data_IF_655718991291
#
_entry.id   IF_655718991291
#
_cell.length_a   1.000
_cell.length_b   1.000
_cell.length_c   1.000
_cell.angle_alpha   90.00
_cell.angle_beta   90.00
_cell.angle_gamma   90.00
#
_symmetry.space_group_name_H-M   'P 1'
#
loop_
_entity.id
_entity.type
_entity.pdbx_description
1 polymer ?
#
# COMPACT_ATOMS: atom_id res chain seq x y z
N UNK A 1 -14.96 4.28 -0.47
CA UNK A 1 -13.87 3.38 0.41
C UNK A 1 -13.95 3.24 2.08
N UNK A 2 -13.92 2.09 2.24
CA UNK A 2 -14.27 2.22 4.20
C UNK A 2 -12.89 1.95 4.61
N UNK A 3 -12.91 3.17 5.52
CA UNK A 3 -11.36 3.02 6.11
C UNK A 3 -11.63 2.42 6.94
N UNK A 4 -10.67 1.21 7.20
CA UNK A 4 -10.50 0.54 8.30
C UNK A 4 -9.51 1.85 9.10
N UNK A 5 -10.47 2.07 9.72
CA UNK A 5 -9.84 2.63 11.22
C UNK A 5 -8.76 2.01 12.12
N UNK A 6 -7.62 1.90 11.81
CA UNK A 6 -6.83 0.74 12.38
C UNK A 6 -6.15 2.01 13.57
N UNK A 7 -6.74 1.93 14.75
CA UNK A 7 -5.87 2.68 15.61
C UNK A 7 -5.00 1.75 16.12
N UNK A 8 -3.76 1.82 16.39
CA UNK A 8 -2.40 0.81 16.47
C UNK A 8 -1.64 1.91 17.26
N UNK A 9 -1.53 1.68 18.99
CA UNK A 9 -0.56 1.85 19.05
C UNK A 9 0.78 1.16 18.96
N UNK A 10 1.53 2.13 18.24
CA UNK A 10 2.97 1.82 17.48
C UNK A 10 3.76 1.10 18.82
N UNK A 11 3.82 2.24 20.01
CA UNK A 11 4.74 1.92 20.26
C UNK A 11 4.69 0.66 21.65
N UNK A 12 3.33 -0.23 22.11
CA UNK A 12 2.71 -1.27 22.51
C UNK A 12 3.44 -2.29 21.48
N UNK A 13 3.45 -1.82 20.27
CA UNK A 13 3.18 -3.12 19.10
C UNK A 13 4.67 -3.36 18.77
N UNK A 14 5.45 -2.43 18.54
CA UNK A 14 6.68 -2.71 17.99
C UNK A 14 7.82 -2.55 19.26
N UNK A 15 8.54 -3.07 18.87
CA UNK A 15 9.94 -2.94 20.16
C UNK A 15 10.70 -1.52 19.71
N UNK A 16 11.05 -1.16 18.32
CA UNK A 16 12.09 0.22 17.99
C UNK A 16 11.05 1.27 18.35
N UNK A 17 9.63 1.72 18.50
CA UNK A 17 9.06 2.45 19.05
C UNK A 17 8.89 2.43 20.34
N UNK A 18 8.79 1.44 21.39
CA UNK A 18 8.20 1.22 22.41
C UNK A 18 8.94 2.18 23.77
N UNK A 19 8.09 2.92 23.81
CA UNK A 19 8.67 3.80 25.51
C UNK A 19 7.42 3.94 25.98
N UNK A 20 7.73 3.29 27.59
CA UNK A 20 6.56 3.06 28.49
C UNK A 20 5.92 4.52 29.30
N UNK A 21 6.49 5.80 28.69
CA UNK A 21 6.13 6.89 29.46
C UNK A 21 5.06 7.99 28.06
N UNK A 22 5.09 7.16 26.62
CA UNK A 22 4.64 7.80 25.46
C UNK A 22 3.59 6.46 24.98
N UNK A 23 2.68 7.27 24.06
CA UNK A 23 1.76 6.43 23.36
C UNK A 23 2.16 7.15 21.95
N UNK A 24 1.93 6.28 20.97
CA UNK A 24 1.68 7.05 19.79
C UNK A 24 0.66 6.14 19.00
N UNK A 25 -0.17 7.13 18.56
CA UNK A 25 -1.64 6.64 17.71
C UNK A 25 -0.92 6.27 16.24
N UNK A 26 -1.18 5.69 15.40
CA UNK A 26 -0.87 5.45 13.94
C UNK A 26 -2.59 5.51 13.57
N UNK A 27 -3.11 6.40 12.88
CA UNK A 27 -4.37 6.45 12.35
C UNK A 27 -4.37 6.19 10.73
N UNK A 28 -5.32 5.70 10.35
CA UNK A 28 -5.59 5.65 8.76
C UNK A 28 -6.82 6.97 8.91
N UNK A 29 -6.53 7.83 8.01
CA UNK A 29 -7.86 8.71 7.29
C UNK A 29 -8.64 8.19 6.18
N UNK A 30 -9.48 7.98 6.32
CA UNK A 30 -10.44 8.25 5.06
C UNK A 30 -11.88 7.78 5.10
N UNK A 31 -12.29 8.06 4.02
CA UNK A 31 -12.10 8.47 3.14
C UNK A 31 -11.86 9.98 2.44
N UNK A 32 -10.40 10.59 1.97
CA UNK A 32 -9.61 11.30 1.94
C UNK A 32 -9.84 11.94 0.64
N UNK A 33 -10.93 12.14 -0.15
CA UNK A 33 -10.49 12.52 -1.53
C UNK A 33 -10.86 14.26 -1.24
N UNK A 34 -11.51 14.63 -0.26
CA UNK A 34 -11.46 16.38 -0.32
C UNK A 34 -10.60 16.60 0.86
N UNK A 35 -9.75 15.83 1.65
CA UNK A 35 -9.09 15.96 2.83
C UNK A 35 -7.26 16.34 2.17
N UNK A 36 -7.14 15.36 0.90
CA UNK A 36 -5.89 15.23 0.56
C UNK A 36 -4.97 16.49 0.01
N UNK A 37 -5.79 17.87 -0.28
CA UNK A 37 -5.44 19.20 -0.56
C UNK A 37 -5.19 19.45 0.52
N UNK A 38 -5.76 19.43 1.97
CA UNK A 38 -6.34 20.19 2.94
C UNK A 38 -4.67 20.53 3.42
N UNK A 39 -4.45 21.26 4.14
CA UNK A 39 -3.46 21.16 5.80
C UNK A 39 -3.40 20.29 6.28
N UNK A 40 -1.89 20.22 6.67
CA UNK A 40 -2.09 18.84 7.67
C UNK A 40 -2.32 19.23 8.96
N UNK A 41 -2.63 21.13 9.52
CA UNK A 41 -2.88 21.16 11.16
C UNK A 41 -4.77 21.21 10.75
N UNK A 42 -5.50 20.84 9.86
CA UNK A 42 -6.94 20.68 9.17
C UNK A 42 -7.22 19.39 9.83
N UNK A 43 -6.07 18.64 9.18
CA UNK A 43 -6.21 16.88 9.05
C UNK A 43 -6.28 16.68 10.61
N UNK A 44 -5.25 17.09 11.23
CA UNK A 44 -5.12 16.98 12.65
C UNK A 44 -6.14 17.52 13.88
N UNK A 45 -7.00 18.38 13.34
CA UNK A 45 -7.36 18.60 14.52
C UNK A 45 -8.56 18.38 13.87
N UNK A 46 -9.02 17.63 12.98
CA UNK A 46 -10.21 16.99 12.87
C UNK A 46 -9.93 15.38 13.16
N UNK A 47 -8.71 14.95 13.27
CA UNK A 47 -8.56 13.38 13.88
C UNK A 47 -8.60 13.95 15.14
N UNK A 48 -7.81 15.16 16.16
CA UNK A 48 -8.47 14.95 17.36
C UNK A 48 -10.03 15.16 17.60
N UNK A 49 -10.75 15.77 17.00
CA UNK A 49 -11.91 16.00 17.23
C UNK A 49 -12.69 14.89 17.17
N UNK A 50 -12.42 13.28 16.25
CA UNK A 50 -12.82 12.02 16.48
C UNK A 50 -11.93 11.29 17.76
N UNK A 51 -10.63 11.34 18.18
CA UNK A 51 -10.02 11.10 18.99
C UNK A 51 -10.59 11.57 20.44
N UNK A 52 -11.79 12.71 20.49
CA UNK A 52 -11.93 13.27 21.68
C UNK A 52 -13.36 12.62 22.08
N UNK A 53 -13.45 11.78 20.86
CA UNK A 53 -14.54 11.29 20.97
C UNK A 53 -14.62 9.31 21.39
N UNK A 54 -13.68 8.83 20.76
CA UNK A 54 -13.20 7.49 21.00
C UNK A 54 -12.40 7.57 22.33
N UNK A 55 -11.79 8.54 22.66
CA UNK A 55 -11.20 8.64 24.67
C UNK A 55 -11.52 9.99 24.80
N UNK A 56 -12.84 9.91 25.36
CA UNK A 56 -13.40 11.01 26.21
C UNK A 56 -12.74 11.24 27.51
N UNK A 57 -12.18 10.72 28.42
CA UNK A 57 -11.69 10.72 29.34
C UNK A 57 -9.88 10.72 29.08
N UNK A 58 -9.27 10.78 27.94
CA UNK A 58 -8.24 10.78 27.98
C UNK A 58 -8.00 11.93 26.95
N UNK A 59 -8.36 12.52 25.76
CA UNK A 59 -8.37 12.78 24.88
C UNK A 59 -9.01 14.40 24.88
N UNK A 60 -8.86 15.60 24.37
CA UNK A 60 -9.26 16.37 24.44
C UNK A 60 -8.85 17.55 22.86
N UNK A 61 -9.82 18.00 22.13
CA UNK A 61 -9.55 18.33 21.12
C UNK A 61 -8.91 19.57 21.17
N UNK A 62 -8.86 20.05 22.10
CA UNK A 62 -8.50 21.63 22.73
C UNK A 62 -7.08 21.27 23.85
N UNK A 63 -6.29 19.86 23.30
CA UNK A 63 -5.73 19.47 24.41
C UNK A 63 -5.39 19.92 26.21
N UNK A 64 -6.41 19.85 26.61
CA UNK A 64 -6.81 20.21 27.67
C UNK A 64 -5.93 19.08 28.72
N UNK A 65 -6.21 18.05 28.02
CA UNK A 65 -5.75 16.40 28.72
C UNK A 65 -4.74 16.35 28.23
N UNK A 66 -4.61 15.10 27.10
CA UNK A 66 -3.56 14.62 26.64
C UNK A 66 -2.97 15.48 25.59
N UNK A 67 -1.65 15.80 25.56
CA UNK A 67 -1.09 17.00 24.48
C UNK A 67 -0.26 16.51 23.25
N UNK A 68 -0.41 16.72 21.99
CA UNK A 68 0.42 16.40 20.94
C UNK A 68 1.55 16.86 21.30
N UNK A 69 2.67 15.85 21.39
CA UNK A 69 4.11 16.01 21.96
C UNK A 69 4.45 16.44 19.90
N UNK A 70 4.24 16.01 19.10
CA UNK A 70 4.76 15.54 17.56
C UNK A 70 3.53 14.83 16.78
N UNK A 71 3.55 15.40 15.46
CA UNK A 71 2.83 14.57 14.74
C UNK A 71 3.50 13.92 13.30
N UNK A 72 3.25 13.31 12.76
CA UNK A 72 3.41 13.51 11.23
C UNK A 72 2.38 12.97 10.04
N UNK A 73 2.00 13.55 9.40
CA UNK A 73 0.68 12.83 7.99
C UNK A 73 1.28 12.98 6.85
N UNK A 74 1.11 11.66 6.81
CA UNK A 74 0.97 11.27 5.47
C UNK A 74 0.47 11.03 3.84
N UNK A 75 0.63 11.86 3.26
CA UNK A 75 -0.50 11.87 2.30
C UNK A 75 -0.33 10.73 1.45
N UNK A 76 -0.80 9.53 0.95
CA UNK A 76 -0.74 9.09 -0.82
C UNK A 76 -2.04 9.04 -1.29
N UNK A 77 -2.15 9.86 -2.60
CA UNK A 77 -3.41 10.10 -3.23
C UNK A 77 -3.75 9.17 -4.02
N UNK A 78 -2.60 8.52 -4.76
CA UNK A 78 -2.93 7.05 -5.29
C UNK A 78 -2.35 5.83 -4.38
N UNK A 79 -2.89 5.45 -3.82
CA UNK A 79 -2.54 4.18 -2.67
C UNK A 79 -2.32 2.91 -3.64
N UNK A 80 -3.85 1.87 -3.28
CA UNK A 80 -4.25 0.86 -3.96
C UNK A 80 -4.98 1.29 -5.02
N UNK A 81 -5.82 0.24 -5.81
CA UNK A 81 -6.45 0.57 -6.81
C UNK A 81 -7.87 0.66 -6.15
N UNK A 82 -8.89 1.77 -6.73
CA UNK A 82 -10.23 2.07 -5.99
C UNK A 82 -11.21 0.74 -6.60
N UNK A 83 -10.99 -0.22 -5.73
CA UNK A 83 -12.21 -1.75 -5.75
C UNK A 83 -13.58 -1.20 -6.30
N UNK A 84 -14.21 -0.68 -7.36
CA UNK A 84 -15.18 -0.52 -7.76
C UNK A 84 -15.44 -1.88 -8.19
N UNK A 85 -16.95 -1.30 -8.73
CA UNK A 85 -17.59 -2.97 -9.29
C UNK A 85 -16.91 -2.90 -10.81
N UNK A 86 -16.69 -4.29 -11.48
CA UNK A 86 -16.39 -4.35 -12.58
C UNK A 86 -14.83 -3.86 -13.05
N UNK A 87 -13.77 -3.94 -11.58
CA UNK A 87 -12.80 -3.77 -12.01
C UNK A 87 -11.85 -5.42 -11.87
N UNK A 88 -12.51 -6.36 -11.80
CA UNK A 88 -12.10 -7.82 -11.69
C UNK A 88 -11.40 -8.25 -13.14
N UNK A 89 -11.97 -8.01 -14.39
CA UNK A 89 -11.97 -8.13 -15.41
C UNK A 89 -10.75 -7.44 -15.69
N UNK A 90 -10.75 -6.24 -15.61
CA UNK A 90 -9.40 -5.37 -16.32
C UNK A 90 -8.13 -5.87 -15.07
N UNK A 91 -8.12 -6.83 -14.67
CA UNK A 91 -6.81 -7.04 -13.84
C UNK A 91 -6.20 -8.19 -14.94
N UNK A 92 -4.94 -7.25 -14.82
CA UNK A 92 -3.95 -8.38 -15.96
C UNK A 92 -3.54 -9.83 -15.28
N UNK A 93 -2.83 -10.52 -15.59
CA UNK A 93 -2.47 -11.74 -15.64
C UNK A 93 -0.76 -11.41 -15.48
N UNK A 94 0.17 -12.37 -15.09
CA UNK A 94 1.49 -11.97 -14.52
C UNK A 94 2.52 -11.79 -15.81
N UNK A 95 1.50 -13.19 -16.77
CA UNK A 95 2.40 -12.91 -17.61
C UNK A 95 1.49 -12.35 -19.31
N UNK A 96 2.03 -11.02 -19.59
CA UNK A 96 1.53 -10.07 -20.40
C UNK A 96 1.66 -10.70 -22.13
N UNK A 97 0.73 -10.37 -23.23
CA UNK A 97 1.05 -11.04 -24.38
C UNK A 97 2.34 -10.73 -24.87
N UNK A 98 2.87 -9.30 -24.38
CA UNK A 98 4.36 -8.83 -24.82
C UNK A 98 5.94 -10.39 -23.84
N UNK A 99 6.33 -10.92 -25.55
CA UNK A 99 6.82 -11.63 -24.73
C UNK A 99 8.16 -10.67 -23.92
N UNK A 100 9.06 -11.99 -23.07
CA UNK A 100 9.76 -11.41 -22.00
C UNK A 100 9.01 -10.42 -21.17
N UNK A 101 8.02 -9.68 -20.92
CA UNK A 101 7.31 -8.71 -20.74
C UNK A 101 6.14 -9.20 -19.47
N UNK A 102 6.46 -9.14 -17.71
CA UNK A 102 5.63 -9.95 -17.01
C UNK A 102 5.41 -8.63 -15.68
N UNK A 103 4.44 -8.47 -15.23
CA UNK A 103 3.71 -7.97 -14.29
C UNK A 103 4.07 -8.38 -13.05
N UNK A 104 3.74 -7.82 -11.81
CA UNK A 104 3.84 -8.00 -10.57
C UNK A 104 3.24 -6.40 -9.71
N UNK A 105 2.51 -6.94 -8.26
CA UNK A 105 1.48 -6.20 -7.76
C UNK A 105 0.24 -6.67 -7.61
N UNK A 106 -0.03 -5.85 -6.30
CA UNK A 106 -1.64 -6.23 -5.99
C UNK A 106 -2.44 -5.74 -7.03
N UNK A 107 -2.57 -4.98 -7.66
CA UNK A 107 -3.29 -4.71 -9.35
C UNK A 107 -3.80 -5.98 -9.90
N UNK A 108 -2.26 -7.17 -9.84
CA UNK A 108 -2.21 -7.95 -10.98
C UNK A 108 -3.63 -8.76 -10.52
N UNK A 109 -4.14 -9.59 -11.35
CA UNK A 109 -4.88 -11.08 -11.10
C UNK A 109 -4.49 -11.81 -10.37
N UNK A 110 -5.42 -11.63 -9.16
CA UNK A 110 -4.57 -13.06 -8.00
C UNK A 110 -6.18 -12.75 -6.45
N UNK A 111 -6.19 -13.23 -6.25
CA UNK A 111 -7.48 -13.77 -5.29
C UNK A 111 -7.46 -12.93 -3.78
N UNK A 112 -6.63 -12.65 -3.50
CA UNK A 112 -6.10 -11.36 -1.71
C UNK A 112 -6.67 -9.96 -1.77
N UNK A 113 -7.18 -9.67 -2.87
CA UNK A 113 -7.32 -7.73 -3.39
C UNK A 113 -5.98 -7.06 -2.80
N UNK A 114 -6.90 -5.91 -3.12
CA UNK A 114 -5.41 -5.08 -3.17
C UNK A 114 -4.95 -4.76 -2.08
N UNK A 115 -3.84 -5.86 -1.19
CA UNK A 115 -3.25 -5.94 0.04
C UNK A 115 -1.41 -6.64 0.26
N UNK A 116 -1.30 -6.61 0.77
CA UNK A 116 0.46 -6.95 1.53
C UNK A 116 0.25 -8.24 0.76
N UNK A 117 -0.93 -9.27 1.19
CA UNK A 117 -1.47 -10.75 0.81
C UNK A 117 -1.11 -10.87 -0.75
N UNK A 118 -2.04 -10.01 -1.20
CA UNK A 118 -2.00 -9.56 -3.01
C UNK A 118 -1.02 -9.50 -3.92
N UNK A 119 -0.19 -8.92 -3.16
CA UNK A 119 1.15 -8.42 -3.47
C UNK A 119 2.01 -9.64 -3.99
N UNK A 120 2.61 -10.09 -2.26
CA UNK A 120 3.27 -11.27 -2.36
C UNK A 120 2.99 -12.22 -3.08
N UNK A 121 1.44 -12.78 -3.16
CA UNK A 121 1.41 -13.92 -4.37
C UNK A 121 1.20 -13.68 -5.26
N UNK A 122 1.06 -12.40 -5.86
CA UNK A 122 1.47 -11.73 -7.28
C UNK A 122 2.52 -11.38 -7.82
N UNK A 123 3.63 -11.64 -6.70
CA UNK A 123 5.25 -11.54 -7.29
C UNK A 123 5.33 -13.00 -7.33
N UNK A 124 4.92 -14.10 -6.48
CA UNK A 124 5.12 -15.20 -6.25
C UNK A 124 4.31 -16.05 -7.81
N UNK A 125 3.60 -15.98 -8.12
CA UNK A 125 2.85 -16.13 -9.34
C UNK A 125 3.89 -15.24 -10.80
N UNK A 126 4.31 -14.18 -10.52
CA UNK A 126 5.36 -13.86 -11.93
C UNK A 126 6.57 -14.42 -11.43
N UNK A 127 7.19 -14.45 -10.26
CA UNK A 127 8.67 -15.83 -10.61
C UNK A 127 7.82 -17.00 -11.18
N UNK A 128 6.69 -17.49 -10.80
CA UNK A 128 6.54 -18.77 -11.75
C UNK A 128 6.16 -18.94 -12.89
N UNK A 129 5.84 -17.59 -13.83
CA UNK A 129 5.58 -17.78 -15.09
C UNK A 129 7.13 -17.40 -15.82
N UNK A 130 7.38 -16.37 -15.18
CA UNK A 130 9.13 -16.58 -15.88
C UNK A 130 10.03 -17.72 -15.93
N UNK A 131 9.82 -18.56 -14.73
CA UNK A 131 10.21 -19.93 -14.24
C UNK A 131 9.71 -21.28 -15.95
N UNK A 132 8.18 -20.77 -16.23
CA UNK A 132 7.84 -21.54 -16.64
C UNK A 132 8.14 -21.53 -18.37
N UNK A 133 8.48 -19.90 -18.54
CA UNK A 133 8.52 -19.85 -19.93
C UNK A 133 10.33 -19.46 -19.87
N UNK A 134 11.00 -19.74 -19.17
CA UNK A 134 12.72 -19.91 -19.11
C UNK A 134 13.44 -20.72 -20.57
N UNK A 135 12.74 -21.81 -21.38
CA UNK A 135 12.87 -22.23 -22.41
C UNK A 135 13.03 -21.37 -23.18
N UNK A 136 11.99 -20.34 -23.20
CA UNK A 136 11.20 -19.31 -24.67
C UNK A 136 12.37 -18.46 -24.47
N UNK A 137 12.21 -17.55 -22.83
CA UNK A 137 13.90 -16.61 -22.88
C UNK A 137 14.75 -17.26 -23.38
N UNK A 138 15.52 -18.46 -23.43
CA UNK A 138 16.70 -18.78 -23.63
C UNK A 138 17.05 -18.68 -25.03
N UNK A 139 16.13 -19.75 -25.72
CA UNK A 139 15.89 -19.34 -27.16
C UNK A 139 15.78 -17.90 -27.63
N UNK A 140 15.09 -16.58 -27.04
CA UNK A 140 15.40 -15.83 -27.65
C UNK A 140 17.00 -15.10 -27.46
N UNK A 141 17.02 -14.98 -26.27
CA UNK A 141 18.67 -15.07 -26.00
C UNK A 141 19.72 -15.10 -27.22
N UNK A 142 19.58 -16.50 -27.60
CA UNK A 142 20.22 -17.41 -28.63
C UNK A 142 20.04 -16.50 -29.79
N UNK A 143 18.98 -16.45 -30.11
CA UNK A 143 18.31 -15.55 -31.73
C UNK A 143 19.21 -14.48 -31.77
N UNK A 144 19.28 -13.34 -30.62
CA UNK A 144 19.46 -11.98 -30.50
C UNK A 144 21.20 -11.92 -30.65
N UNK A 145 21.98 -12.89 -29.57
CA UNK A 145 23.25 -13.21 -29.99
C UNK A 145 23.37 -13.70 -31.31
N UNK A 146 23.05 -14.21 -31.94
CA UNK A 146 23.45 -14.80 -33.14
C UNK A 146 23.08 -13.37 -34.38
N UNK A 147 22.40 -12.50 -34.35
CA UNK A 147 21.67 -11.81 -34.83
C UNK A 147 23.07 -10.54 -34.67
N UNK A 148 23.69 -9.73 -33.80
CA UNK A 148 25.00 -9.24 -33.68
C UNK A 148 25.72 -9.95 -34.04
N UNK A 149 25.98 -10.89 -34.00
CA UNK A 149 27.42 -11.75 -34.80
C UNK A 149 27.45 -11.73 -36.40
N UNK A 150 26.22 -11.80 -36.91
CA UNK A 150 26.12 -11.46 -38.65
C UNK A 150 26.00 -10.24 -38.88
N UNK A 151 25.94 -8.92 -38.44
CA UNK A 151 26.02 -7.91 -38.86
C UNK A 151 27.21 -7.01 -38.14
N UNK A 152 28.52 -7.95 -37.47
CA UNK A 152 29.76 -7.41 -37.69
C UNK A 152 30.66 -7.95 -38.86
#
# INVERSE_FOLDING_TARGET
MYAFLVVTDMMASLQEYYDPNCSMLELVFAPAEEWISRSDSEIIEATMSELAKLFPDEIAADQSKAKIVKYHVVKTPRSVYKTIPNCEPCRPLQRSPIEGFYLAGDYTKQKYLASMEGAVLSGKLCAQAIVQDTELLLGRKLKNSQTEVTVA
#
